data_IF_567431623422
#
_entry.id   IF_567431623422
#
_cell.length_a   1.000
_cell.length_b   1.000
_cell.length_c   1.000
_cell.angle_alpha   90.00
_cell.angle_beta   90.00
_cell.angle_gamma   90.00
#
_symmetry.space_group_name_H-M   'P 1'
#
loop_
_entity.id
_entity.type
_entity.pdbx_description
1 polymer ?
#
# COMPACT_ATOMS: atom_id res chain seq x y z
N UNK A 1 8.83 9.71 -13.78
CA UNK A 1 8.94 8.37 -12.61
C UNK A 1 8.04 9.01 -11.28
N UNK A 2 7.47 8.23 -11.05
CA UNK A 2 6.85 8.40 -10.02
C UNK A 2 7.12 7.23 -8.80
N UNK A 3 6.63 7.46 -7.31
CA UNK A 3 7.02 7.15 -6.34
C UNK A 3 5.85 6.49 -5.59
N UNK A 4 6.28 5.24 -4.60
CA UNK A 4 5.26 4.58 -3.74
C UNK A 4 6.08 3.67 -3.20
N UNK A 5 5.55 3.82 -1.99
CA UNK A 5 6.14 2.57 -0.43
C UNK A 5 5.40 2.12 0.22
N UNK A 6 5.51 0.85 0.75
CA UNK A 6 5.06 0.13 2.04
C UNK A 6 5.97 0.20 3.14
N UNK A 7 5.41 0.51 4.22
CA UNK A 7 6.10 0.59 5.44
C UNK A 7 5.57 -0.64 6.47
N UNK A 8 6.25 -1.73 6.79
CA UNK A 8 6.14 -2.81 8.04
C UNK A 8 5.76 -1.56 9.54
N UNK A 9 4.91 -1.27 10.08
CA UNK A 9 4.89 -0.78 11.43
C UNK A 9 4.13 -1.29 12.14
N UNK A 10 4.88 -0.96 13.61
CA UNK A 10 3.92 -1.59 14.57
C UNK A 10 2.56 -1.36 14.52
N UNK A 11 1.73 -2.41 15.13
CA UNK A 11 0.31 -2.39 15.17
C UNK A 11 -0.24 -0.96 16.03
N UNK A 12 0.80 -0.83 17.22
CA UNK A 12 0.38 0.62 17.96
C UNK A 12 0.52 1.69 17.60
N UNK A 13 0.76 2.18 16.38
CA UNK A 13 0.93 3.48 15.62
C UNK A 13 -0.72 3.65 15.10
N UNK A 14 -1.64 2.81 14.72
CA UNK A 14 -3.13 3.26 15.24
C UNK A 14 -3.32 4.71 15.87
N UNK A 15 -2.38 4.16 17.55
CA UNK A 15 -3.06 4.84 18.68
C UNK A 15 -2.85 6.25 17.70
N UNK A 16 -1.73 7.10 17.79
CA UNK A 16 -0.98 8.02 17.14
C UNK A 16 -1.91 8.54 16.07
N UNK A 17 -2.27 7.60 15.15
CA UNK A 17 -2.81 8.16 13.49
C UNK A 17 -4.26 8.27 13.60
N UNK A 18 -4.72 7.24 14.97
CA UNK A 18 -6.49 8.03 14.88
C UNK A 18 -6.28 9.44 15.46
N UNK A 19 -5.80 10.03 15.77
CA UNK A 19 -5.91 11.68 15.86
C UNK A 19 -5.57 12.10 15.09
N UNK A 20 -5.49 11.75 14.01
CA UNK A 20 -4.78 12.64 12.61
C UNK A 20 -5.52 12.98 11.38
N UNK A 21 -5.73 13.92 11.14
CA UNK A 21 -6.63 14.06 9.93
C UNK A 21 -5.50 14.87 8.96
N UNK A 22 -5.23 15.81 8.75
CA UNK A 22 -4.15 16.65 7.31
C UNK A 22 -3.07 16.15 7.15
N UNK A 23 -2.74 15.53 6.28
CA UNK A 23 -1.45 15.50 5.74
C UNK A 23 -0.23 15.72 6.55
N UNK A 24 0.04 16.64 7.29
CA UNK A 24 0.81 17.42 7.66
C UNK A 24 1.04 16.74 9.56
N UNK A 25 -0.20 16.62 9.92
CA UNK A 25 -0.13 15.79 11.03
C UNK A 25 0.58 14.04 11.05
N UNK A 26 -0.09 13.29 9.74
CA UNK A 26 -0.01 11.99 9.63
C UNK A 26 2.07 12.41 8.90
N UNK A 27 2.40 13.15 8.85
CA UNK A 27 4.13 12.94 8.64
C UNK A 27 4.65 12.81 9.81
N UNK A 28 4.29 13.89 10.92
CA UNK A 28 4.49 14.54 11.84
C UNK A 28 4.51 12.64 12.71
N UNK A 29 3.51 12.16 12.81
CA UNK A 29 3.36 11.20 13.43
C UNK A 29 4.04 9.89 12.99
N UNK A 30 4.52 10.00 11.28
CA UNK A 30 5.24 8.75 10.66
C UNK A 30 6.47 9.25 10.99
N UNK A 31 7.17 10.47 11.51
CA UNK A 31 8.59 11.02 11.67
C UNK A 31 8.77 10.12 12.75
N UNK A 32 7.38 10.81 14.15
CA UNK A 32 7.73 9.99 15.33
C UNK A 32 7.94 8.40 15.79
N UNK A 33 7.63 7.98 14.80
CA UNK A 33 7.22 6.31 14.67
C UNK A 33 8.49 6.00 13.82
N UNK A 34 9.40 6.88 13.14
CA UNK A 34 10.71 6.50 12.78
C UNK A 34 10.45 5.55 11.47
N UNK A 35 9.25 5.35 10.96
CA UNK A 35 9.15 4.67 9.95
C UNK A 35 10.11 4.35 8.48
N UNK A 36 11.17 5.41 8.51
CA UNK A 36 12.29 5.29 6.90
C UNK A 36 13.24 4.23 8.01
N UNK A 37 13.08 3.82 8.98
CA UNK A 37 13.53 2.68 9.57
C UNK A 37 13.17 1.58 9.62
N UNK A 38 12.23 1.12 9.40
CA UNK A 38 10.99 0.42 8.95
C UNK A 38 11.43 -0.92 8.23
N UNK A 39 11.06 -2.20 8.01
CA UNK A 39 11.42 -2.81 6.92
C UNK A 39 10.39 -1.97 5.76
N UNK A 40 10.25 -2.29 4.43
CA UNK A 40 10.18 -1.12 3.53
C UNK A 40 10.04 -2.34 2.30
N UNK A 41 8.99 -2.15 1.03
CA UNK A 41 8.76 -2.58 -0.67
C UNK A 41 8.39 -0.97 -0.92
N UNK A 42 9.92 -1.03 -1.97
CA UNK A 42 9.38 0.09 -2.85
C UNK A 42 8.36 -0.56 -4.16
N UNK A 43 7.89 0.19 -4.27
CA UNK A 43 6.60 -0.20 -5.61
C UNK A 43 6.43 0.84 -6.59
N UNK A 44 6.77 1.97 -6.66
CA UNK A 44 7.28 2.79 -7.69
C UNK A 44 5.67 3.62 -7.70
N UNK A 45 5.09 3.95 -8.88
CA UNK A 45 3.89 4.16 -9.50
C UNK A 45 3.23 3.06 -9.18
N UNK A 46 3.61 1.71 -9.22
CA UNK A 46 2.48 0.49 -8.87
C UNK A 46 1.36 0.71 -8.33
N UNK A 47 1.61 1.35 -7.01
CA UNK A 47 0.30 1.71 -6.23
C UNK A 47 -1.00 2.27 -6.60
N UNK A 48 -0.86 3.42 -7.24
CA UNK A 48 -1.22 4.08 -8.37
C UNK A 48 -1.85 3.47 -9.09
N UNK A 49 -1.30 2.62 -10.07
CA UNK A 49 -1.70 1.86 -11.53
C UNK A 49 -2.99 0.77 -11.25
N UNK A 50 -2.18 -0.15 -9.29
CA UNK A 50 -3.30 -1.23 -9.30
C UNK A 50 -4.29 -0.23 -7.93
N UNK A 51 -4.12 0.56 -7.63
CA UNK A 51 -5.22 0.91 -7.35
C UNK A 51 -6.62 1.56 -8.44
N UNK A 52 -5.68 1.96 -8.90
CA UNK A 52 -6.72 3.14 -10.00
C UNK A 52 -7.42 1.59 -10.94
N UNK A 53 -6.55 0.65 -11.34
CA UNK A 53 -7.25 -0.56 -12.28
C UNK A 53 -8.63 -1.58 -11.35
N UNK A 54 -7.81 -1.44 -10.10
CA UNK A 54 -8.90 -2.10 -9.05
C UNK A 54 -10.29 -1.82 -9.22
N UNK A 55 -9.93 -0.48 -9.08
CA UNK A 55 -11.12 0.36 -8.90
C UNK A 55 -12.24 0.63 -9.81
N UNK A 56 -11.12 0.84 -11.01
CA UNK A 56 -11.85 0.47 -12.55
C UNK A 56 -12.85 -0.40 -13.11
N UNK A 57 -12.73 -1.73 -12.30
CA UNK A 57 -13.20 -2.74 -12.28
C UNK A 57 -14.00 -3.01 -11.02
N UNK A 58 -14.55 -2.19 -10.17
CA UNK A 58 -14.80 -2.42 -9.02
C UNK A 58 -14.78 -3.58 -8.16
N UNK A 59 -13.29 -3.79 -7.97
CA UNK A 59 -12.36 -5.04 -7.90
C UNK A 59 -12.68 -4.99 -5.84
N UNK A 60 -13.12 -5.64 -4.98
CA UNK A 60 -13.01 -5.10 -3.85
C UNK A 60 -11.73 -5.26 -3.10
N UNK A 61 -10.18 -5.49 -3.60
CA UNK A 61 -9.36 -5.24 -3.27
C UNK A 61 -8.74 -4.09 -3.45
N UNK A 62 -9.72 -2.84 -4.13
CA UNK A 62 -9.51 -1.94 -4.60
C UNK A 62 -9.14 -1.18 -3.13
N UNK A 63 -10.09 -1.49 -1.75
CA UNK A 63 -10.06 -0.90 -0.66
C UNK A 63 -8.80 -0.99 0.40
N UNK A 64 -8.16 -1.97 -0.14
CA UNK A 64 -6.66 -2.21 0.65
C UNK A 64 -5.88 -0.39 0.26
N UNK A 65 -6.14 -0.06 -0.87
CA UNK A 65 -5.29 1.23 -1.23
C UNK A 65 -6.30 2.34 -0.61
N UNK A 66 -6.93 2.38 0.00
CA UNK A 66 -7.63 3.26 0.58
C UNK A 66 -7.32 3.45 2.05
N UNK A 67 -6.47 2.46 2.58
CA UNK A 67 -6.66 2.01 3.69
C UNK A 67 -7.38 1.76 5.06
N UNK A 68 -7.31 1.52 6.04
CA UNK A 68 -8.44 1.52 6.70
C UNK A 68 -8.59 2.98 7.72
N UNK A 69 -7.67 3.86 7.49
CA UNK A 69 -7.25 5.41 7.38
C UNK A 69 -6.84 5.70 6.45
N UNK A 70 -6.67 6.85 6.32
CA UNK A 70 -5.71 7.83 5.23
C UNK A 70 -6.07 9.55 5.78
N UNK A 71 -4.91 9.96 5.36
CA UNK A 71 -4.78 11.21 5.65
C UNK A 71 -5.92 11.67 4.26
N UNK A 72 -6.61 13.10 4.66
CA UNK A 72 -7.00 13.96 3.99
C UNK A 72 -6.45 14.35 2.51
N UNK A 73 -7.25 14.39 1.33
CA UNK A 73 -6.47 14.94 -0.07
C UNK A 73 -6.92 16.19 0.40
N UNK A 74 -5.88 16.51 -0.09
CA UNK A 74 -4.88 18.15 0.05
C UNK A 74 -4.60 18.61 -1.65
N UNK A 75 -4.26 19.63 -1.86
CA UNK A 75 -3.89 20.15 -2.99
C UNK A 75 -2.17 20.21 -2.82
N UNK A 76 -1.27 19.98 -1.34
CA UNK A 76 -0.45 20.70 -1.11
C UNK A 76 0.76 20.05 -1.94
N UNK A 77 0.47 19.00 -2.78
CA UNK A 77 1.17 18.11 -3.58
C UNK A 77 2.21 17.42 -2.63
N UNK A 78 1.85 17.27 -1.46
CA UNK A 78 2.82 16.04 -0.96
C UNK A 78 2.13 14.72 -1.11
N UNK A 79 2.83 14.08 -1.17
CA UNK A 79 1.86 12.27 -1.37
C UNK A 79 0.75 11.89 -0.50
N UNK A 80 0.11 10.43 -0.97
CA UNK A 80 -0.48 10.42 0.01
C UNK A 80 -0.22 9.37 0.64
N UNK A 81 -1.11 9.35 1.58
CA UNK A 81 -0.69 8.06 2.73
C UNK A 81 -1.73 7.59 3.68
N UNK A 82 -2.02 6.01 3.42
CA UNK A 82 -2.56 5.40 4.27
C UNK A 82 -2.49 4.40 5.39
N UNK A 83 -2.95 3.63 6.47
CA UNK A 83 -2.85 3.54 7.41
C UNK A 83 -3.78 1.67 7.10
N UNK A 84 -3.00 0.92 7.04
CA UNK A 84 -3.69 -0.77 7.71
C UNK A 84 -3.22 -1.37 8.54
N UNK A 85 -4.47 -1.66 9.64
CA UNK A 85 -4.39 -2.48 10.11
C UNK A 85 -3.68 -3.99 10.10
N UNK A 86 -3.08 -4.41 11.18
CA UNK A 86 -2.70 -6.17 10.86
C UNK A 86 -3.69 -6.82 10.37
N UNK A 87 -4.93 -6.92 11.18
CA UNK A 87 -5.90 -7.36 10.85
C UNK A 87 -6.68 -7.30 9.03
N UNK A 88 -6.30 -5.99 8.65
CA UNK A 88 -6.32 -5.38 7.16
C UNK A 88 -5.35 -6.66 6.49
N UNK A 89 -3.87 -5.72 7.00
CA UNK A 89 -2.79 -6.33 5.96
C UNK A 89 -3.13 -8.23 6.07
N UNK A 90 -3.31 -9.14 6.88
CA UNK A 90 -3.72 -10.17 6.66
C UNK A 90 -5.35 -11.07 5.56
N UNK A 91 -5.93 -9.93 5.36
CA UNK A 91 -7.16 -10.02 4.72
C UNK A 91 -6.42 -9.92 3.38
N UNK A 92 -6.00 -8.21 2.97
CA UNK A 92 -5.53 -8.11 1.78
C UNK A 92 -4.35 -9.53 1.40
N UNK A 93 -3.42 -9.80 2.00
CA UNK A 93 -2.93 -11.17 1.59
C UNK A 93 -3.57 -12.32 1.29
N UNK A 94 -4.80 -12.57 1.78
CA UNK A 94 -5.39 -13.64 1.79
C UNK A 94 -6.06 -13.26 -0.04
N UNK A 95 -6.55 -11.94 0.37
CA UNK A 95 -7.23 -11.80 -0.94
C UNK A 95 -6.33 -12.16 -2.31
N UNK A 96 -4.75 -11.27 -1.87
CA UNK A 96 -3.66 -11.34 -3.35
C UNK A 96 -3.80 -13.06 -3.61
N UNK A 97 -3.40 -13.52 -2.96
CA UNK A 97 -3.07 -15.01 -2.69
C UNK A 97 -4.30 -15.92 -3.62
N UNK A 98 -5.48 -15.39 -2.93
CA UNK A 98 -7.14 -16.14 -3.80
C UNK A 98 -7.10 -15.73 -4.96
N UNK A 99 -6.44 -14.58 -5.84
CA UNK A 99 -6.42 -14.39 -7.10
C UNK A 99 -5.47 -14.74 -7.92
N UNK A 100 -4.03 -14.84 -7.10
CA UNK A 100 -2.74 -15.16 -7.86
C UNK A 100 -2.32 -14.01 -8.77
N UNK A 101 -1.05 -14.60 -8.50
CA UNK A 101 -0.23 -13.80 -9.86
C UNK A 101 -0.98 -13.64 -11.33
N UNK A 102 -1.73 -14.62 -11.88
CA UNK A 102 -2.06 -14.79 -13.27
C UNK A 102 -2.99 -13.89 -13.51
N UNK A 103 -4.05 -13.57 -12.32
CA UNK A 103 -4.95 -12.32 -12.15
C UNK A 103 -4.18 -10.94 -12.59
N UNK A 104 -3.63 -10.38 -12.08
CA UNK A 104 -2.39 -9.29 -12.08
C UNK A 104 -1.85 -9.24 -13.62
N UNK A 105 -1.35 -10.57 -14.03
CA UNK A 105 -0.91 -10.37 -15.31
C UNK A 105 -2.02 -10.63 -16.31
N UNK A 106 -3.41 -10.76 -16.40
CA UNK A 106 -4.16 -10.59 -17.33
C UNK A 106 -5.05 -9.05 -16.83
N UNK A 107 -4.97 -8.74 -15.66
CA UNK A 107 -5.32 -7.13 -15.48
C UNK A 107 -4.16 -6.40 -16.37
N UNK A 108 -3.33 -6.51 -16.54
CA UNK A 108 -2.29 -5.24 -16.89
C UNK A 108 -1.93 -5.85 -18.36
N UNK A 109 -2.09 -5.90 -19.05
CA UNK A 109 -1.64 -5.98 -20.34
C UNK A 109 -0.34 -5.44 -21.00
N UNK A 110 0.59 -6.58 -21.73
CA UNK A 110 1.97 -5.60 -21.42
C UNK A 110 2.32 -5.51 -23.33
N UNK A 111 2.44 -4.05 -23.63
CA UNK A 111 2.75 -3.73 -24.46
C UNK A 111 4.73 -3.08 -24.27
N UNK A 112 4.96 -3.68 -22.84
CA UNK A 112 6.52 -3.14 -23.23
C UNK A 112 7.56 -4.44 -23.31
N UNK A 113 8.91 -3.97 -23.62
CA UNK A 113 9.92 -5.08 -23.90
C UNK A 113 10.01 -5.99 -22.64
N UNK A 114 10.07 -5.66 -21.57
CA UNK A 114 10.02 -6.97 -20.24
C UNK A 114 8.44 -7.77 -20.35
N UNK A 115 7.48 -7.59 -21.12
CA UNK A 115 6.63 -8.70 -20.83
C UNK A 115 6.35 -9.00 -19.70
N UNK A 116 6.22 -8.13 -18.32
CA UNK A 116 5.51 -8.21 -17.24
C UNK A 116 4.58 -7.07 -16.12
N UNK A 117 4.48 -5.97 -17.48
CA UNK A 117 3.92 -4.37 -16.99
C UNK A 117 3.71 -4.36 -15.53
N UNK A 118 2.76 -3.78 -15.38
CA UNK A 118 2.75 -3.37 -13.94
C UNK A 118 2.36 -4.55 -12.84
N UNK A 119 2.11 -5.98 -13.45
CA UNK A 119 1.94 -7.06 -12.55
C UNK A 119 3.44 -7.75 -11.63
N UNK A 120 4.49 -6.90 -11.85
CA UNK A 120 5.68 -7.33 -11.43
C UNK A 120 5.68 -6.87 -9.90
N UNK A 121 4.85 -6.23 -9.35
CA UNK A 121 4.54 -5.75 -8.04
C UNK A 121 4.15 -7.14 -7.42
N UNK A 122 3.29 -7.98 -7.95
CA UNK A 122 2.92 -9.28 -7.10
C UNK A 122 3.50 -9.88 -6.06
N UNK A 123 4.58 -10.40 -7.12
CA UNK A 123 5.17 -11.52 -5.60
C UNK A 123 6.31 -10.79 -4.45
N UNK A 124 7.15 -9.31 -4.68
CA UNK A 124 7.18 -8.40 -4.02
C UNK A 124 6.40 -8.64 -2.76
N UNK A 125 5.34 -7.97 -3.31
CA UNK A 125 4.05 -7.47 -2.31
C UNK A 125 3.53 -8.50 -1.32
N UNK A 126 3.25 -9.92 -2.11
CA UNK A 126 3.32 -10.94 -1.30
C UNK A 126 4.08 -11.26 0.15
N UNK A 127 5.36 -11.32 -0.25
CA UNK A 127 6.54 -11.44 0.40
C UNK A 127 6.36 -10.47 1.38
N UNK A 128 6.31 -8.77 0.85
CA UNK A 128 6.37 -7.94 2.06
C UNK A 128 5.24 -8.42 3.06
N UNK A 129 3.93 -9.06 2.63
CA UNK A 129 2.89 -8.70 3.82
C UNK A 129 2.74 -9.82 4.29
N UNK A 130 3.41 -11.17 4.06
CA UNK A 130 3.71 -12.31 4.42
C UNK A 130 4.48 -12.34 5.39
N UNK A 131 5.23 -11.66 5.54
CA UNK A 131 6.43 -11.02 6.89
C UNK A 131 5.69 -10.26 7.61
N UNK A 132 5.23 -9.41 7.26
CA UNK A 132 4.33 -8.50 8.20
C UNK A 132 3.14 -9.04 9.01
N UNK A 133 2.58 -9.81 8.34
CA UNK A 133 1.50 -10.85 8.89
C UNK A 133 2.22 -11.85 10.01
N UNK A 134 3.37 -12.69 9.90
CA UNK A 134 4.35 -12.86 10.23
C UNK A 134 4.52 -12.57 11.95
N UNK A 135 4.84 -11.01 11.66
CA UNK A 135 4.89 -10.27 13.06
C UNK A 135 4.09 -9.70 13.59
N UNK A 136 2.99 -9.71 12.97
CA UNK A 136 1.73 -8.89 13.39
C UNK A 136 1.66 -7.55 13.53
N UNK A 137 2.16 -6.72 11.99
CA UNK A 137 2.66 -5.56 11.76
C UNK A 137 1.44 -5.35 10.90
N UNK A 138 1.14 -3.59 11.47
CA UNK A 138 0.17 -2.73 10.20
C UNK A 138 1.42 -2.56 8.70
N UNK A 139 0.38 -1.95 8.29
CA UNK A 139 1.46 -1.24 7.01
C UNK A 139 1.06 0.28 6.82
N UNK A 140 1.77 1.10 6.28
CA UNK A 140 1.41 2.28 5.76
C UNK A 140 2.20 2.35 4.69
N UNK A 141 1.14 3.08 3.42
CA UNK A 141 1.52 2.87 2.67
C UNK A 141 1.37 4.54 1.93
N UNK A 142 2.32 4.90 1.02
CA UNK A 142 2.71 6.01 0.64
C UNK A 142 3.08 5.75 -0.81
N UNK A 143 2.08 7.18 -1.64
CA UNK A 143 2.66 7.27 -2.83
C UNK A 143 2.32 8.53 -3.68
N UNK A 144 2.64 8.86 -4.66
CA UNK A 144 2.80 10.20 -5.63
C UNK A 144 1.09 10.48 -6.06
N UNK A 145 0.84 11.66 -5.87
CA UNK A 145 0.01 12.05 -6.87
C UNK A 145 -0.67 12.35 -8.22
#
# INVERSE_FOLDING_TARGET
MGWGRLYAVSESASQLLSTCRAKADWYEAMNTLGIESAPQLDAEDEIRFWASKLDSIAHPAAKFFAGDWHAEYDETGDPNVCFLSSESVRAFLSQLEQLGERFFIDLFPHDGPHGIGHAWLYEPLCVFLRDACLHGHAVMILWEN
#
